data_IF_772558061387
#
_entry.id   IF_772558061387
#
_cell.length_a   1.000
_cell.length_b   1.000
_cell.length_c   1.000
_cell.angle_alpha   90.00
_cell.angle_beta   90.00
_cell.angle_gamma   90.00
#
_symmetry.space_group_name_H-M   'P 1'
#
loop_
_entity.id
_entity.type
_entity.pdbx_description
1 polymer ?
#
# COMPACT_ATOMS: atom_id res chain seq x y z
N UNK A 1 -45.73 4.81 -3.07
CA UNK A 1 -44.96 5.85 -3.56
C UNK A 1 -43.99 5.91 -2.93
N UNK A 2 -42.90 5.39 -2.49
CA UNK A 2 -41.86 5.72 -2.23
C UNK A 2 -41.07 6.66 -3.04
N UNK A 3 -41.16 8.23 -2.70
CA UNK A 3 -40.47 9.43 -3.55
C UNK A 3 -39.08 9.13 -4.38
N UNK A 4 -38.93 9.45 -5.22
CA UNK A 4 -37.68 9.20 -5.62
C UNK A 4 -36.49 10.04 -5.24
N UNK A 5 -37.16 11.40 -4.14
CA UNK A 5 -36.23 11.98 -3.12
C UNK A 5 -35.26 10.57 -2.23
N UNK A 6 -35.46 10.00 -1.72
CA UNK A 6 -34.96 9.18 -0.69
C UNK A 6 -33.93 8.52 -1.76
N UNK A 7 -33.68 7.82 -2.38
CA UNK A 7 -32.60 7.03 -3.48
C UNK A 7 -31.45 7.98 -3.56
N UNK A 8 -31.50 9.37 -4.25
CA UNK A 8 -31.22 10.24 -4.30
C UNK A 8 -30.42 10.84 -3.37
N UNK A 9 -30.76 11.25 -2.11
CA UNK A 9 -30.06 11.43 -0.50
C UNK A 9 -28.96 10.07 0.20
N UNK A 10 -29.54 9.14 -0.28
CA UNK A 10 -28.68 7.81 0.19
C UNK A 10 -27.51 8.03 -1.11
N UNK A 11 -27.90 7.77 -2.28
CA UNK A 11 -26.62 8.09 -3.33
C UNK A 11 -25.68 8.90 -2.57
N UNK A 12 -26.47 11.03 -2.46
CA UNK A 12 -25.68 11.40 -2.04
C UNK A 12 -24.76 11.46 -0.82
N UNK A 13 -25.08 10.66 0.40
CA UNK A 13 -24.42 10.56 1.53
C UNK A 13 -23.24 9.52 0.93
N UNK A 14 -23.34 8.95 0.30
CA UNK A 14 -22.48 7.14 -0.18
C UNK A 14 -21.21 8.19 -0.82
N UNK A 15 -21.38 9.41 -1.73
CA UNK A 15 -20.45 9.64 -2.11
C UNK A 15 -20.07 10.73 -1.65
N UNK A 16 -20.58 11.51 -0.53
CA UNK A 16 -19.93 12.32 0.78
C UNK A 16 -18.81 11.32 1.74
N UNK A 17 -19.53 10.48 2.49
CA UNK A 17 -18.33 9.73 2.93
C UNK A 17 -17.75 8.86 2.18
N UNK A 18 -17.33 8.40 0.85
CA UNK A 18 -16.23 8.02 -0.11
C UNK A 18 -15.34 9.63 -0.64
N UNK A 19 -15.91 10.55 -0.56
CA UNK A 19 -14.98 11.72 -0.84
C UNK A 19 -14.43 12.12 0.16
N UNK A 20 -14.80 11.97 1.52
CA UNK A 20 -14.19 12.03 3.22
C UNK A 20 -13.18 11.14 3.37
N UNK A 21 -13.50 10.01 3.06
CA UNK A 21 -12.52 8.79 3.29
C UNK A 21 -11.28 8.91 2.27
N UNK A 22 -11.55 9.61 0.82
CA UNK A 22 -10.57 9.33 -0.04
C UNK A 22 -9.69 10.63 -0.16
N UNK A 23 -9.95 11.59 0.87
CA UNK A 23 -9.43 12.98 1.71
C UNK A 23 -8.91 12.85 2.88
N UNK A 24 -8.94 12.05 3.51
CA UNK A 24 -8.38 11.68 5.04
C UNK A 24 -7.18 10.64 4.91
N UNK A 25 -7.34 9.39 3.82
CA UNK A 25 -6.23 8.97 3.78
C UNK A 25 -5.05 8.52 2.52
N UNK A 26 -4.95 9.69 2.04
CA UNK A 26 -3.95 9.90 1.11
C UNK A 26 -2.62 10.72 2.01
N UNK A 27 -2.16 9.47 2.59
CA UNK A 27 -0.69 9.67 3.15
C UNK A 27 -0.07 9.56 1.93
N UNK A 28 0.50 11.03 1.48
CA UNK A 28 1.61 10.59 0.58
C UNK A 28 3.01 10.50 1.08
N UNK A 29 3.16 9.03 0.94
CA UNK A 29 4.36 8.23 1.47
C UNK A 29 4.77 8.26 -0.24
N UNK A 30 6.25 8.95 -0.49
CA UNK A 30 6.98 8.68 -1.92
C UNK A 30 7.67 7.04 -1.48
N UNK A 31 7.83 6.57 -2.70
CA UNK A 31 8.06 4.92 -2.72
C UNK A 31 8.90 5.27 -3.86
N UNK A 32 10.26 4.95 -3.27
CA UNK A 32 11.41 4.33 -4.26
C UNK A 32 11.74 2.93 -4.70
N UNK A 33 11.17 2.42 -5.91
CA UNK A 33 11.54 0.67 -5.77
C UNK A 33 12.69 0.62 -7.14
N UNK A 34 13.11 -0.37 -6.46
CA UNK A 34 13.88 -1.40 -7.33
C UNK A 34 13.40 -2.77 -7.82
N UNK A 35 13.50 -3.51 -8.74
CA UNK A 35 13.35 -4.85 -9.34
C UNK A 35 14.40 -5.33 -9.84
N UNK A 36 14.91 -6.61 -9.05
CA UNK A 36 15.92 -7.05 -9.75
C UNK A 36 15.86 -8.66 -9.49
N UNK A 37 16.29 -9.61 -10.17
CA UNK A 37 16.12 -11.31 -10.11
C UNK A 37 17.50 -11.68 -9.96
N UNK A 38 17.15 -12.46 -8.59
CA UNK A 38 18.05 -12.89 -8.07
C UNK A 38 19.30 -13.93 -8.80
N UNK A 39 20.29 -13.92 -9.47
CA UNK A 39 21.08 -14.94 -9.81
C UNK A 39 22.23 -15.08 -8.33
N UNK A 40 22.17 -16.86 -8.06
CA UNK A 40 22.87 -17.03 -7.01
C UNK A 40 24.60 -17.65 -7.37
N UNK A 41 25.50 -17.06 -7.39
CA UNK A 41 27.15 -17.28 -8.19
C UNK A 41 27.32 -17.86 -7.05
N UNK A 42 27.88 -19.26 -6.81
CA UNK A 42 28.40 -20.32 -6.19
C UNK A 42 30.17 -19.49 -5.28
N UNK A 43 29.86 -18.46 -4.79
CA UNK A 43 31.06 -18.07 -4.17
C UNK A 43 31.80 -18.77 -3.01
N UNK A 44 32.86 -18.67 -3.10
CA UNK A 44 33.85 -19.18 -2.35
C UNK A 44 33.47 -19.24 -0.48
N UNK A 45 34.13 -20.27 0.09
CA UNK A 45 33.84 -20.11 1.61
C UNK A 45 34.75 -18.95 2.17
N UNK A 46 35.64 -18.44 1.71
CA UNK A 46 36.74 -17.11 1.89
C UNK A 46 35.73 -16.24 1.70
N UNK A 47 35.11 -15.96 0.57
CA UNK A 47 34.18 -15.00 0.55
C UNK A 47 33.30 -14.61 1.09
N UNK A 48 32.52 -15.88 2.09
CA UNK A 48 31.93 -15.66 2.74
C UNK A 48 31.90 -15.16 4.55
N UNK A 49 33.39 -15.69 4.68
CA UNK A 49 33.99 -15.89 6.24
C UNK A 49 34.48 -13.79 5.63
N UNK A 50 34.51 -13.06 4.83
CA UNK A 50 35.07 -11.68 4.77
C UNK A 50 33.77 -10.97 5.10
N UNK A 51 32.65 -11.45 4.34
CA UNK A 51 31.42 -10.77 4.19
C UNK A 51 31.00 -11.07 5.47
N UNK A 52 31.15 -11.86 6.60
CA UNK A 52 30.76 -11.93 7.85
C UNK A 52 30.90 -11.02 9.08
N UNK A 53 32.33 -10.96 8.71
CA UNK A 53 33.34 -10.10 9.36
C UNK A 53 33.04 -8.80 9.19
N UNK A 54 32.30 -8.44 7.77
CA UNK A 54 31.95 -6.86 7.55
C UNK A 54 30.88 -6.76 7.99
N UNK A 55 30.38 -7.53 8.26
CA UNK A 55 28.28 -7.23 8.79
C UNK A 55 29.23 -6.89 10.27
N UNK A 56 29.54 -7.89 10.77
CA UNK A 56 29.97 -8.17 12.31
C UNK A 56 30.50 -6.36 12.36
N UNK A 57 31.67 -5.81 11.80
CA UNK A 57 32.17 -4.68 11.70
C UNK A 57 31.38 -3.54 11.92
N UNK A 58 30.10 -3.65 11.08
CA UNK A 58 29.96 -2.40 10.17
C UNK A 58 27.89 -2.54 10.78
N UNK A 59 28.04 -3.16 11.59
CA UNK A 59 26.46 -3.89 11.93
C UNK A 59 25.41 -3.66 11.00
N UNK A 60 25.63 -4.20 9.63
CA UNK A 60 24.91 -4.07 8.61
C UNK A 60 23.90 -5.18 9.14
N UNK A 61 22.47 -4.28 8.58
CA UNK A 61 21.07 -5.02 8.82
C UNK A 61 20.47 -5.74 7.79
N UNK A 62 20.32 -6.74 7.92
CA UNK A 62 20.24 -8.25 7.08
C UNK A 62 18.74 -7.94 6.84
N UNK A 63 17.92 -8.11 5.29
CA UNK A 63 16.93 -7.86 4.63
C UNK A 63 16.95 -9.22 4.19
N UNK A 64 15.85 -10.36 4.88
CA UNK A 64 15.56 -11.71 4.61
C UNK A 64 14.48 -11.81 3.36
N UNK A 65 14.46 -12.68 2.85
CA UNK A 65 13.15 -13.22 1.71
C UNK A 65 11.70 -13.39 2.99
N UNK A 66 10.94 -14.02 2.30
CA UNK A 66 10.25 -13.23 1.50
C UNK A 66 9.53 -12.12 1.52
N UNK A 67 9.55 -11.41 3.07
CA UNK A 67 8.81 -10.30 2.98
C UNK A 67 9.25 -10.04 4.53
N UNK A 68 10.61 -8.93 4.88
CA UNK A 68 11.21 -8.13 5.54
C UNK A 68 11.26 -6.77 5.68
N UNK A 69 10.58 -5.96 6.39
CA UNK A 69 10.64 -4.74 6.43
C UNK A 69 12.09 -4.31 8.06
N UNK A 70 12.31 -3.09 7.44
CA UNK A 70 13.20 -2.30 8.96
C UNK A 70 12.95 -0.86 8.36
N UNK A 71 12.48 -0.67 10.11
CA UNK A 71 11.64 0.77 10.02
C UNK A 71 12.25 1.73 10.27
N UNK A 72 12.41 3.34 10.28
CA UNK A 72 12.29 4.06 11.10
C UNK A 72 14.11 4.67 10.79
N UNK A 73 14.69 3.95 9.95
CA UNK A 73 15.77 4.33 9.35
C UNK A 73 16.33 5.71 9.23
N UNK A 74 16.91 6.49 9.39
CA UNK A 74 17.43 7.60 8.62
C UNK A 74 18.70 8.41 8.11
N UNK A 75 18.48 8.62 7.34
CA UNK A 75 19.67 8.89 6.37
C UNK A 75 20.04 10.69 6.23
N UNK A 76 20.93 11.17 5.74
CA UNK A 76 21.42 12.29 5.93
C UNK A 76 21.55 12.60 4.33
N UNK A 77 20.75 13.38 3.33
CA UNK A 77 21.21 13.41 2.15
C UNK A 77 22.47 13.83 1.72
N UNK A 78 22.95 14.09 0.81
CA UNK A 78 24.30 14.73 -0.25
C UNK A 78 23.19 16.23 0.15
N UNK A 79 24.82 17.26 -0.22
CA UNK A 79 24.46 18.41 -0.21
C UNK A 79 24.36 19.33 -1.38
N UNK A 80 25.65 18.59 -2.07
CA UNK A 80 25.56 18.86 -3.39
C UNK A 80 26.47 17.46 -4.40
N UNK A 81 26.08 17.55 -5.80
CA UNK A 81 26.59 16.34 -6.57
C UNK A 81 28.12 16.70 -6.00
N UNK A 82 29.06 17.92 -5.96
CA UNK A 82 30.53 17.59 -6.02
C UNK A 82 30.80 17.08 -4.78
N UNK A 83 29.99 17.28 -3.51
CA UNK A 83 30.60 16.29 -2.21
C UNK A 83 30.22 14.87 -2.37
N UNK A 84 29.03 14.46 -3.74
CA UNK A 84 29.15 13.23 -4.21
C UNK A 84 30.74 12.78 -4.96
N UNK A 85 30.89 13.69 -5.71
CA UNK A 85 32.05 13.31 -6.57
C UNK A 85 33.67 12.93 -5.57
N UNK A 86 33.84 14.18 -5.22
CA UNK A 86 34.47 14.18 -3.77
C UNK A 86 35.02 13.19 -2.68
N UNK A 87 33.91 12.43 -2.81
CA UNK A 87 33.63 11.15 -1.39
C UNK A 87 34.54 9.73 -2.27
N UNK A 88 34.91 9.84 -3.38
CA UNK A 88 35.33 8.67 -4.16
C UNK A 88 36.69 8.53 -4.50
N UNK A 89 37.17 9.45 -4.01
CA UNK A 89 38.74 9.88 -4.74
C UNK A 89 39.35 9.84 -2.92
N UNK A 90 39.25 10.02 -2.08
CA UNK A 90 39.84 10.29 -1.16
C UNK A 90 39.99 9.37 0.45
N UNK A 91 41.25 8.42 -0.12
CA UNK A 91 41.88 7.41 0.36
C UNK A 91 42.67 8.22 2.24
N UNK A 92 42.55 9.22 2.38
CA UNK A 92 43.77 9.65 3.57
C UNK A 92 42.85 10.60 4.70
N UNK A 93 41.94 9.59 5.39
CA UNK A 93 42.67 9.91 7.10
C UNK A 93 42.08 11.13 7.46
N UNK A 94 41.13 11.08 7.96
CA UNK A 94 40.46 12.01 9.23
C UNK A 94 39.60 11.54 9.96
N UNK A 95 39.81 10.76 11.47
CA UNK A 95 38.79 9.90 12.05
C UNK A 95 37.65 10.32 12.35
N UNK A 96 37.58 11.66 12.68
CA UNK A 96 36.50 12.52 12.74
C UNK A 96 35.24 12.50 11.23
N UNK A 97 35.75 12.53 10.21
CA UNK A 97 34.93 12.39 9.16
C UNK A 97 34.09 10.87 8.95
N UNK A 98 34.96 10.04 9.49
CA UNK A 98 33.99 8.79 9.59
C UNK A 98 32.86 8.50 10.49
N UNK A 99 32.64 9.45 11.01
CA UNK A 99 31.00 8.83 12.24
C UNK A 99 30.02 10.11 11.12
N UNK A 100 30.19 11.14 9.70
CA UNK A 100 29.29 11.96 9.37
C UNK A 100 29.45 10.86 7.92
N UNK A 101 30.24 10.24 7.75
CA UNK A 101 30.21 9.43 6.27
C UNK A 101 28.98 8.45 6.32
N UNK A 102 29.05 7.81 7.65
CA UNK A 102 27.88 6.57 7.86
C UNK A 102 26.50 7.13 8.33
N UNK A 103 26.27 8.37 8.18
CA UNK A 103 25.05 8.57 8.26
C UNK A 103 24.55 9.20 6.82
N UNK A 104 25.46 9.49 5.62
CA UNK A 104 24.59 9.25 4.09
C UNK A 104 24.45 8.59 3.46
N UNK A 105 25.27 6.97 4.11
CA UNK A 105 25.05 5.37 2.83
C UNK A 105 24.50 4.68 4.10
N UNK A 106 23.93 3.70 3.72
CA UNK A 106 23.19 2.28 4.53
C UNK A 106 23.47 1.42 3.65
N UNK A 107 24.05 0.76 4.37
CA UNK A 107 24.22 -1.17 3.81
C UNK A 107 23.59 -1.80 4.56
N UNK A 108 22.49 -2.39 3.77
CA UNK A 108 21.55 -3.51 3.48
C UNK A 108 22.51 -5.45 3.15
N UNK A 109 22.33 -6.16 4.15
CA UNK A 109 22.87 -7.56 3.42
C UNK A 109 21.02 -8.20 2.62
N UNK A 110 21.31 -8.64 1.55
CA UNK A 110 20.14 -9.47 1.40
C UNK A 110 20.20 -10.93 1.37
N UNK A 111 19.31 -11.46 2.12
CA UNK A 111 19.67 -12.93 2.51
C UNK A 111 18.71 -13.58 2.18
N UNK A 112 18.78 -15.08 2.36
CA UNK A 112 17.83 -15.90 1.79
C UNK A 112 16.71 -15.92 0.53
N UNK A 113 17.64 -15.35 -0.47
CA UNK A 113 17.17 -15.23 -1.75
C UNK A 113 17.33 -16.33 -2.45
N UNK A 114 16.29 -17.05 -3.76
CA UNK A 114 16.12 -18.24 -4.45
C UNK A 114 16.77 -17.24 -5.44
N UNK A 115 17.35 -18.39 -5.82
CA UNK A 115 18.28 -18.27 -7.36
C UNK A 115 16.78 -18.41 -8.51
N UNK A 116 16.94 -17.44 -9.48
CA UNK A 116 15.97 -17.07 -10.32
C UNK A 116 14.33 -16.50 -10.29
N UNK A 117 14.50 -16.16 -8.99
CA UNK A 117 13.28 -15.13 -8.37
C UNK A 117 13.22 -14.04 -8.41
N UNK A 118 12.33 -12.99 -8.62
CA UNK A 118 12.49 -11.88 -8.78
C UNK A 118 11.89 -11.02 -7.08
N UNK A 119 12.60 -10.16 -7.13
CA UNK A 119 12.27 -9.42 -5.85
C UNK A 119 12.05 -7.56 -5.94
N UNK A 120 11.59 -7.28 -5.07
CA UNK A 120 11.27 -6.33 -5.19
C UNK A 120 11.68 -5.33 -3.97
N UNK A 121 12.87 -4.50 -3.87
CA UNK A 121 13.55 -3.45 -2.82
C UNK A 121 12.75 -2.29 -2.90
N UNK A 122 11.85 -1.70 -1.70
CA UNK A 122 11.19 -0.43 -1.81
C UNK A 122 11.57 0.46 -1.00
N UNK A 123 11.77 1.59 -0.85
CA UNK A 123 12.33 2.28 -0.12
C UNK A 123 10.63 3.17 0.22
N UNK A 124 9.82 3.91 1.56
CA UNK A 124 9.16 4.54 1.52
C UNK A 124 9.16 5.38 2.75
N UNK A 125 9.37 6.78 2.47
CA UNK A 125 9.60 7.83 3.59
C UNK A 125 8.30 9.20 3.49
N UNK A 126 8.05 9.90 4.76
CA UNK A 126 7.23 11.05 4.31
C UNK A 126 7.89 11.84 4.21
N UNK A 127 7.47 12.66 3.21
CA UNK A 127 7.89 14.01 2.57
C UNK A 127 6.93 14.84 1.71
N UNK A 128 7.05 15.98 1.93
CA UNK A 128 6.23 17.04 1.28
C UNK A 128 6.67 17.33 -0.28
N UNK A 129 8.06 16.99 -0.67
CA UNK A 129 8.35 17.52 -2.27
C UNK A 129 8.89 15.67 -2.28
N UNK A 130 9.13 15.47 -3.74
CA UNK A 130 10.07 14.69 -4.18
C UNK A 130 11.22 14.63 -4.20
N UNK A 131 11.92 13.12 -3.34
CA UNK A 131 13.71 12.75 -2.81
C UNK A 131 14.08 11.64 -3.39
N UNK A 132 14.91 11.92 -4.17
CA UNK A 132 16.30 11.20 -5.09
C UNK A 132 16.99 10.18 -4.55
N UNK A 133 16.37 9.06 -4.01
CA UNK A 133 16.91 7.86 -3.24
C UNK A 133 17.47 7.27 -4.57
N UNK A 134 18.67 7.18 -4.47
CA UNK A 134 19.67 6.41 -5.56
C UNK A 134 19.56 4.69 -3.83
N UNK A 135 19.17 3.52 -5.36
CA UNK A 135 19.02 2.52 -4.33
C UNK A 135 20.13 1.59 -5.60
N UNK A 136 20.91 0.99 -5.18
CA UNK A 136 21.50 0.15 -6.30
C UNK A 136 22.41 -1.29 -5.31
N UNK A 137 21.64 -2.50 -6.15
CA UNK A 137 22.15 -3.43 -5.28
C UNK A 137 23.27 -4.00 -6.66
N UNK A 138 23.94 -4.47 -5.47
CA UNK A 138 25.64 -5.17 -5.83
C UNK A 138 25.43 -6.77 -6.01
N UNK A 139 26.09 -7.26 -6.74
CA UNK A 139 26.21 -8.77 -6.58
C UNK A 139 27.40 -8.22 -5.72
N UNK A 140 28.09 -9.43 -5.29
CA UNK A 140 29.39 -9.78 -4.11
C UNK A 140 30.86 -9.49 -5.02
N UNK A 141 30.76 -9.77 -6.43
CA UNK A 141 31.97 -9.16 -7.28
C UNK A 141 31.81 -7.97 -7.34
N UNK A 142 30.82 -7.04 -7.61
CA UNK A 142 30.83 -5.73 -7.69
C UNK A 142 30.48 -4.63 -6.84
N UNK A 143 30.78 -4.74 -5.30
CA UNK A 143 30.54 -3.90 -4.95
C UNK A 143 31.28 -2.80 -4.88
N UNK A 144 30.62 -1.58 -5.41
CA UNK A 144 31.30 0.01 -5.25
C UNK A 144 29.72 0.96 -5.84
N UNK A 145 29.18 1.72 -5.00
CA UNK A 145 29.21 2.50 -5.17
C UNK A 145 27.68 2.93 -4.88
N UNK A 146 26.24 3.06 -4.26
CA UNK A 146 24.94 3.51 -3.92
C UNK A 146 24.67 4.91 -2.91
N UNK A 147 23.78 5.84 -3.22
CA UNK A 147 23.72 6.97 -2.71
C UNK A 147 22.46 7.84 -2.90
N UNK A 148 22.16 8.63 -1.99
CA UNK A 148 20.71 9.95 -1.81
C UNK A 148 20.84 11.30 -2.22
N UNK A 149 20.53 11.83 -2.86
CA UNK A 149 20.49 13.39 -3.13
C UNK A 149 19.49 14.39 -3.44
N UNK A 150 19.32 15.59 -2.39
CA UNK A 150 17.99 16.17 -2.20
C UNK A 150 18.30 17.37 -2.40
N UNK A 151 17.86 17.81 -3.73
CA UNK A 151 18.48 19.70 -3.45
C UNK A 151 17.62 20.71 -2.81
N UNK A 152 17.97 21.45 -1.50
CA UNK A 152 17.17 22.31 -0.56
C UNK A 152 16.83 21.81 0.75
N UNK A 153 17.26 20.32 1.17
CA UNK A 153 17.10 19.67 2.05
C UNK A 153 17.66 19.38 3.18
N UNK A 154 19.23 19.82 2.50
CA UNK A 154 20.77 18.93 2.90
C UNK A 154 20.93 18.52 4.51
N UNK A 155 20.41 19.03 5.20
CA UNK A 155 20.57 19.49 6.68
C UNK A 155 19.65 18.55 7.51
N UNK A 156 18.67 17.70 6.56
CA UNK A 156 17.27 16.79 7.21
C UNK A 156 17.28 15.68 7.03
N UNK A 157 17.79 14.94 7.82
CA UNK A 157 17.73 13.66 8.03
C UNK A 157 16.11 12.82 7.74
N UNK A 158 16.54 12.32 6.07
CA UNK A 158 14.77 11.73 5.92
C UNK A 158 14.73 10.34 6.90
N UNK A 159 13.57 10.14 7.46
CA UNK A 159 13.07 8.92 7.65
C UNK A 159 12.70 7.89 6.84
N UNK A 160 12.98 6.70 6.70
CA UNK A 160 12.82 5.89 5.40
C UNK A 160 12.47 4.32 6.29
N UNK A 161 11.72 3.51 5.65
CA UNK A 161 11.44 2.09 5.73
C UNK A 161 11.86 1.59 4.57
N UNK A 162 12.46 0.58 4.60
CA UNK A 162 13.16 -0.51 3.68
C UNK A 162 12.24 -1.94 3.49
N UNK A 163 11.95 -2.15 2.60
CA UNK A 163 11.28 -3.36 2.31
C UNK A 163 11.45 -4.50 1.44
N UNK A 164 12.19 -5.42 1.22
CA UNK A 164 12.12 -6.16 0.46
C UNK A 164 10.94 -7.24 0.34
N UNK A 165 10.40 -7.65 -0.94
CA UNK A 165 9.58 -8.54 -0.96
C UNK A 165 10.06 -9.78 -2.04
N UNK A 166 9.19 -10.43 -2.46
CA UNK A 166 9.18 -11.70 -3.43
C UNK A 166 7.76 -11.77 -4.16
N UNK A 167 8.17 -10.94 -5.46
CA UNK A 167 7.40 -10.70 -6.57
C UNK A 167 6.82 -12.47 -7.19
N UNK A 168 5.68 -12.57 -6.95
CA UNK A 168 4.57 -13.36 -7.91
C UNK A 168 4.86 -13.56 -9.35
N UNK A 169 5.19 -14.54 -9.87
CA UNK A 169 5.67 -14.03 -11.56
C UNK A 169 6.16 -12.72 -12.55
N UNK A 170 6.68 -11.94 -11.32
CA UNK A 170 7.60 -10.69 -11.37
C UNK A 170 6.49 -9.96 -11.54
N UNK A 171 5.32 -9.85 -11.51
CA UNK A 171 4.54 -8.87 -11.09
C UNK A 171 3.73 -8.61 -10.32
N UNK A 172 2.93 -9.34 -8.93
CA UNK A 172 2.17 -8.96 -7.94
C UNK A 172 2.87 -9.59 -6.95
N UNK A 173 3.31 -8.55 -6.05
CA UNK A 173 4.19 -8.52 -4.76
C UNK A 173 2.51 -9.59 -3.64
N UNK A 174 3.77 -10.50 -3.33
CA UNK A 174 2.81 -11.79 -2.63
C UNK A 174 1.54 -11.60 -1.41
N UNK A 175 2.35 -10.45 -0.87
CA UNK A 175 1.36 -9.44 -0.01
C UNK A 175 -0.01 -9.33 -0.69
N UNK A 176 -0.17 -8.50 -1.59
CA UNK A 176 -1.10 -8.23 -2.45
C UNK A 176 -2.06 -9.05 -3.08
N UNK A 177 -1.82 -10.65 -2.96
CA UNK A 177 -2.47 -11.52 -3.49
C UNK A 177 -3.67 -11.57 -2.35
N UNK A 178 -3.23 -11.73 -1.27
CA UNK A 178 -4.34 -11.76 -0.47
C UNK A 178 -5.76 -10.72 -0.43
N UNK A 179 -5.53 -9.67 -0.67
CA UNK A 179 -5.72 -8.31 -0.67
C UNK A 179 -6.66 -7.82 -1.98
N UNK A 180 -6.02 -8.87 -3.30
CA UNK A 180 -7.05 -8.73 -4.84
C UNK A 180 -7.90 -9.96 -4.18
N UNK A 181 -7.46 -11.06 -3.86
CA UNK A 181 -8.81 -12.30 -3.39
C UNK A 181 -9.63 -11.81 -2.69
N UNK A 182 -9.35 -11.08 -1.67
CA UNK A 182 -10.35 -10.39 -0.55
C UNK A 182 -11.29 -9.12 -1.70
N UNK A 183 -10.64 -8.60 -2.30
CA UNK A 183 -11.03 -7.72 -3.04
C UNK A 183 -12.52 -8.19 -4.03
N UNK A 184 -11.77 -9.14 -4.72
CA UNK A 184 -12.79 -10.45 -5.61
C UNK A 184 -13.90 -10.82 -4.81
N UNK A 185 -13.61 -11.22 -4.05
CA UNK A 185 -14.29 -12.24 -3.02
C UNK A 185 -15.67 -11.04 -2.71
N UNK A 186 -14.92 -10.00 -2.19
CA UNK A 186 -15.98 -8.41 -1.73
C UNK A 186 -16.95 -8.19 -2.82
N UNK A 187 -16.34 -8.33 -4.08
CA UNK A 187 -17.22 -7.67 -5.40
C UNK A 187 -18.42 -8.81 -5.54
N UNK A 188 -17.79 -10.60 -5.71
CA UNK A 188 -18.73 -11.55 -6.62
C UNK A 188 -19.83 -11.73 -4.66
N UNK A 189 -19.36 -11.45 -3.56
CA UNK A 189 -20.30 -12.18 -2.69
C UNK A 189 -21.27 -10.62 -2.94
N UNK A 190 -20.74 -9.59 -2.80
CA UNK A 190 -22.13 -8.13 -3.23
C UNK A 190 -22.52 -8.33 -4.46
N UNK A 191 -22.32 -8.85 -5.53
CA UNK A 191 -22.88 -8.55 -6.58
C UNK A 191 -23.71 -9.87 -6.68
N UNK A 192 -23.94 -11.04 -6.15
CA UNK A 192 -24.13 -12.40 -5.98
C UNK A 192 -25.20 -12.75 -5.06
N UNK A 193 -25.03 -12.22 -3.94
CA UNK A 193 -25.86 -12.35 -2.44
C UNK A 193 -26.38 -10.81 -2.29
N UNK A 194 -25.22 -9.90 -1.85
CA UNK A 194 -26.16 -8.79 -1.28
C UNK A 194 -27.26 -8.38 -2.48
N UNK A 195 -27.06 -7.76 -3.62
CA UNK A 195 -27.98 -7.52 -4.16
C UNK A 195 -29.28 -8.25 -4.92
N UNK A 196 -29.67 -9.31 -5.04
CA UNK A 196 -30.84 -10.24 -5.47
C UNK A 196 -31.22 -9.88 -3.75
N UNK A 197 -30.51 -9.98 -2.43
CA UNK A 197 -31.18 -9.97 -1.07
C UNK A 197 -31.68 -8.76 -0.92
N UNK A 198 -31.27 -7.36 -1.03
CA UNK A 198 -31.78 -6.38 -0.74
C UNK A 198 -32.86 -6.35 -2.12
N UNK A 199 -32.87 -6.87 -3.18
CA UNK A 199 -33.89 -6.96 -4.27
C UNK A 199 -35.09 -7.24 -3.89
N UNK A 200 -35.25 -8.53 -2.82
CA UNK A 200 -36.27 -9.53 -2.64
C UNK A 200 -37.05 -8.32 -1.46
N UNK A 201 -35.80 -8.12 -0.55
CA UNK A 201 -36.41 -7.70 0.76
C UNK A 201 -37.18 -5.97 0.10
N UNK A 202 -36.57 -5.55 -0.77
CA UNK A 202 -37.35 -4.08 -2.20
C UNK A 202 -38.81 -4.51 -2.35
N UNK A 203 -38.91 -5.69 -2.75
CA UNK A 203 -40.11 -6.58 -3.50
C UNK A 203 -41.16 -6.53 -2.40
N UNK A 204 -40.76 -7.65 -1.43
CA UNK A 204 -41.89 -7.42 -0.32
C UNK A 204 -42.18 -6.65 0.33
N UNK A 205 -41.36 -4.95 0.50
CA UNK A 205 -41.71 -3.86 1.39
C UNK A 205 -42.98 -3.55 0.25
N UNK A 206 -42.77 -3.60 -1.02
CA UNK A 206 -43.76 -2.65 -2.02
C UNK A 206 -45.11 -3.47 -2.35
N UNK A 207 -44.75 -5.34 -1.70
CA UNK A 207 -45.78 -5.94 -1.76
C UNK A 207 -46.41 -5.45 -0.79
N UNK A 208 -46.09 -5.48 0.26
CA UNK A 208 -46.77 -4.95 1.59
C UNK A 208 -47.41 -3.47 1.31
N UNK A 209 -47.35 -2.92 0.75
CA UNK A 209 -47.43 -1.42 0.78
C UNK A 209 -48.91 -1.81 -0.10
N UNK A 210 -48.60 -2.60 -1.65
CA UNK A 210 -49.96 -3.19 -2.40
C UNK A 210 -51.04 -3.43 -1.84
N UNK A 211 -51.03 -4.09 -0.47
CA UNK A 211 -51.75 -5.51 0.33
C UNK A 211 -52.81 -4.34 1.32
N UNK A 212 -51.84 -3.44 1.68
CA UNK A 212 -52.56 -2.51 2.56
C UNK A 212 -53.48 -1.54 1.80
N UNK A 213 -53.35 -0.82 0.68
CA UNK A 213 -53.88 0.00 0.00
C UNK A 213 -54.91 -0.97 -0.59
N UNK A 214 -55.19 -2.19 -1.06
CA UNK A 214 -56.04 -3.54 -1.45
C UNK A 214 -57.13 -3.35 -0.30
N UNK A 215 -56.78 -3.25 1.03
CA UNK A 215 -57.73 -3.55 1.92
C UNK A 215 -57.99 -2.45 2.64
N UNK A 216 -57.50 -1.17 2.12
CA UNK A 216 -58.10 0.26 2.68
C UNK A 216 -59.52 0.38 1.21
N UNK A 217 -59.00 -0.13 0.18
CA UNK A 217 -60.24 0.00 -0.51
C UNK A 217 -61.30 -0.58 -0.64
N UNK A 218 -61.33 -1.91 0.16
CA UNK A 218 -62.16 -3.03 0.48
C UNK A 218 -63.15 -2.16 1.87
N UNK A 219 -62.33 -2.23 2.90
CA UNK A 219 -63.13 -1.46 3.80
C UNK A 219 -64.24 0.18 3.25
N UNK A 220 -63.24 0.55 2.46
CA UNK A 220 -64.70 2.01 1.38
C UNK A 220 -65.69 1.25 0.90
N UNK A 221 -65.78 0.23 -0.03
CA UNK A 221 -66.58 -0.05 -0.44
C UNK A 221 -67.73 -1.02 -0.05
N UNK A 222 -67.24 -1.48 1.64
CA UNK A 222 -68.26 -2.25 2.37
C UNK A 222 -68.84 -0.91 2.95
N UNK A 223 -68.34 0.31 3.04
CA UNK A 223 -68.76 1.49 4.13
C UNK A 223 -69.94 2.22 2.83
N UNK A 224 -69.89 1.98 1.78
CA UNK A 224 -70.64 2.51 0.90
C UNK A 224 -71.68 1.95 0.39
N UNK A 225 -71.41 0.36 0.56
CA UNK A 225 -72.42 -0.47 0.54
C UNK A 225 -73.61 -0.31 1.58
N UNK A 226 -72.97 -0.17 2.72
CA UNK A 226 -73.80 -0.58 4.10
C UNK A 226 -74.96 1.25 3.73
N UNK A 227 -74.19 2.43 4.15
CA UNK A 227 -75.03 3.30 4.13
C UNK A 227 -76.10 3.34 2.84
N UNK A 228 -75.69 2.81 1.79
CA UNK A 228 -76.49 2.73 0.03
C UNK A 228 -78.04 1.86 1.00
N UNK A 229 -77.64 0.71 1.87
CA UNK A 229 -78.67 -0.22 2.32
C UNK A 229 -79.48 0.46 3.64
N UNK A 230 -79.27 1.46 4.34
CA UNK A 230 -79.62 1.98 5.22
C UNK A 230 -80.54 3.04 4.75
N UNK A 231 -80.32 3.86 3.73
CA UNK A 231 -80.90 4.69 2.82
C UNK A 231 -82.84 4.29 2.55
N UNK A 232 -82.69 3.02 1.71
CA UNK A 232 -83.62 2.44 1.31
C UNK A 232 -84.64 1.84 2.74
N UNK A 233 -84.47 2.00 3.57
CA UNK A 233 -85.39 1.25 4.94
C UNK A 233 -85.86 2.39 5.53
#
# INVERSE_FOLDING_TARGET
MISNNNYNQIILYYILILSYLQKNFIVLANIEKEVFTCTIENLSKQVYDQIDAWILSENISTLKSSYTIIRHQSITPFTTILEFEEHHDNNNQNVNAISEKNNKEHWYLLSDLIDGETYETRVSYAASSPTNFVMEIYDFERIYDGYSYIPGKENQAVIYNIVLETLLFGIVPRVAIKLIALLVFTVVFSYFILVPSIWKFLVAIRDLDYQEKQQEQINIDEDDELDSKLKYQ
#
